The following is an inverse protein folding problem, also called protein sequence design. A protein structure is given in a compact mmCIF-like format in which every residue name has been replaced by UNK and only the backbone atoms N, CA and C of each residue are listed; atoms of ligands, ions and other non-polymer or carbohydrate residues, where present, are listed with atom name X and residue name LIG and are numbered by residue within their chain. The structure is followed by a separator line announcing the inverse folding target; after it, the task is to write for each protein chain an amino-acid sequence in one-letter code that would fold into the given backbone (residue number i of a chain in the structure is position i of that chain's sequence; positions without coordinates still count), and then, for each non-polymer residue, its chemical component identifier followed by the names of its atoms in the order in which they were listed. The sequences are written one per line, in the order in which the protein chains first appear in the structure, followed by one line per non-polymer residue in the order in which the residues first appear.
data_IF_260588399137
#
_entry.id   IF_260588399137
#
_cell.length_a   1.000
_cell.length_b   1.000
_cell.length_c   1.000
_cell.angle_alpha   90.00
_cell.angle_beta   90.00
_cell.angle_gamma   90.00
#
_symmetry.space_group_name_H-M   'P 1'
#
loop_
_entity.id
_entity.type
_entity.pdbx_description
1 polymer ?
#
# COMPACT_ATOMS: atom_id res chain seq x y z
N UNK A 1 7.22 14.52 14.34
CA UNK A 1 6.25 13.59 14.71
C UNK A 1 6.22 12.56 13.01
N UNK A 2 5.98 11.47 13.60
CA UNK A 2 6.60 10.02 12.61
C UNK A 2 5.99 10.32 11.77
N UNK A 3 5.32 10.77 10.75
CA UNK A 3 3.75 11.09 9.90
C UNK A 3 4.07 9.57 8.87
N UNK A 4 2.64 8.69 9.75
CA UNK A 4 2.70 7.34 9.14
C UNK A 4 1.97 7.53 7.56
N UNK A 5 2.70 7.35 6.83
CA UNK A 5 2.83 7.12 5.12
C UNK A 5 3.38 6.43 4.74
N UNK A 6 3.31 5.33 3.70
CA UNK A 6 4.38 4.63 3.16
C UNK A 6 5.83 5.51 2.22
N UNK A 7 7.01 5.06 3.08
CA UNK A 7 8.15 5.69 2.53
C UNK A 7 8.94 4.93 1.51
N UNK A 8 8.07 3.35 0.87
CA UNK A 8 8.51 2.52 -0.13
C UNK A 8 7.47 2.52 -1.10
N UNK A 9 7.87 1.85 -2.33
CA UNK A 9 6.86 1.26 -3.08
C UNK A 9 6.52 0.11 -2.38
N UNK A 10 5.36 -1.10 -3.20
CA UNK A 10 5.27 -1.94 -3.12
C UNK A 10 5.85 -3.17 -3.41
N UNK A 11 6.36 -3.20 -4.58
CA UNK A 11 7.59 -3.77 -5.09
C UNK A 11 8.62 -4.32 -4.14
N UNK A 12 9.25 -2.96 -3.59
CA UNK A 12 10.49 -3.01 -2.64
C UNK A 12 9.89 -3.50 -1.15
N UNK A 13 8.86 -3.65 -0.47
CA UNK A 13 8.20 -4.31 0.50
C UNK A 13 8.11 -5.75 0.19
N UNK A 14 7.26 -5.70 -1.09
CA UNK A 14 7.43 -7.97 -1.31
C UNK A 14 8.58 -8.18 -1.96
N UNK A 15 9.59 -7.56 -1.91
CA UNK A 15 10.97 -7.92 -2.41
C UNK A 15 11.78 -8.67 -0.99
N UNK A 16 11.58 -7.85 -0.29
CA UNK A 16 12.16 -7.48 1.23
C UNK A 16 11.68 -8.74 2.34
N UNK A 17 10.01 -8.91 1.70
CA UNK A 17 9.50 -10.30 2.14
C UNK A 17 9.88 -11.61 1.77
N UNK A 18 9.83 -11.57 0.77
CA UNK A 18 10.52 -12.86 -0.38
C UNK A 18 11.92 -13.30 0.19
N UNK A 19 13.04 -12.24 0.54
CA UNK A 19 14.62 -12.55 1.33
C UNK A 19 14.29 -12.87 2.48
N UNK A 20 13.17 -12.26 3.59
CA UNK A 20 13.12 -13.00 4.81
C UNK A 20 12.25 -14.15 4.87
N UNK A 21 11.63 -14.50 3.51
CA UNK A 21 10.96 -16.10 3.55
C UNK A 21 12.43 -17.14 3.30
N UNK A 22 13.35 -16.42 2.44
CA UNK A 22 13.94 -17.54 1.89
C UNK A 22 15.57 -17.38 3.00
N UNK A 23 15.26 -16.84 3.96
CA UNK A 23 16.37 -16.60 5.23
C UNK A 23 15.63 -16.98 6.32
N UNK A 24 14.51 -17.64 5.93
CA UNK A 24 13.48 -18.61 7.14
C UNK A 24 13.18 -17.38 8.58
N UNK A 25 12.58 -16.48 8.08
CA UNK A 25 12.14 -15.28 8.78
C UNK A 25 13.39 -13.85 9.95
N UNK A 26 14.59 -14.47 9.42
CA UNK A 26 15.48 -13.17 9.87
C UNK A 26 16.29 -12.74 9.00
N UNK A 27 16.77 -11.82 9.12
CA UNK A 27 18.45 -11.34 8.61
C UNK A 27 18.81 -10.46 8.80
N UNK A 28 20.25 -10.16 8.91
CA UNK A 28 21.20 -9.23 9.16
C UNK A 28 20.85 -8.06 8.76
N UNK A 29 20.73 -6.66 9.11
CA UNK A 29 20.97 -5.51 8.29
C UNK A 29 21.99 -5.54 7.07
N UNK A 30 23.15 -5.71 7.68
CA UNK A 30 24.35 -5.84 6.93
C UNK A 30 24.21 -6.30 5.98
N UNK A 31 23.48 -7.68 6.14
CA UNK A 31 23.88 -8.46 4.78
C UNK A 31 22.22 -8.10 3.91
N UNK A 32 21.57 -7.60 4.15
CA UNK A 32 20.20 -7.73 3.53
C UNK A 32 20.63 -6.06 2.47
N UNK A 33 21.54 -5.27 3.17
CA UNK A 33 21.89 -4.15 2.37
C UNK A 33 22.83 -4.83 1.15
N UNK A 34 23.83 -5.53 1.60
CA UNK A 34 24.72 -6.28 0.49
C UNK A 34 23.87 -7.19 -0.72
N UNK A 35 22.91 -7.69 -0.10
CA UNK A 35 21.75 -8.39 -1.40
C UNK A 35 21.37 -7.65 -2.14
N UNK A 36 20.38 -6.68 -1.72
CA UNK A 36 19.57 -5.76 -2.39
C UNK A 36 20.30 -4.81 -2.92
N UNK A 37 21.97 -4.34 -2.79
CA UNK A 37 22.39 -3.57 -3.82
C UNK A 37 22.16 -2.28 -4.20
N UNK A 38 21.09 -1.83 -2.76
CA UNK A 38 20.57 -0.77 -2.78
C UNK A 38 21.31 0.36 -1.84
N UNK A 39 20.94 1.88 -1.95
CA UNK A 39 21.27 2.45 -1.08
C UNK A 39 20.86 1.94 0.56
N UNK A 40 21.46 2.32 1.88
CA UNK A 40 21.14 2.24 2.71
C UNK A 40 19.30 2.99 3.30
N UNK A 41 19.66 4.04 2.33
CA UNK A 41 18.09 4.98 2.67
C UNK A 41 17.22 4.44 1.82
N UNK A 42 16.91 3.87 0.72
CA UNK A 42 16.00 2.68 0.28
C UNK A 42 15.93 1.75 1.18
N UNK A 43 16.67 1.11 1.56
CA UNK A 43 16.51 0.16 2.58
C UNK A 43 15.82 0.34 3.61
N UNK A 44 16.26 1.38 4.81
CA UNK A 44 15.38 1.60 5.70
C UNK A 44 13.81 2.16 5.33
N UNK A 45 13.95 2.86 4.51
CA UNK A 45 12.66 3.20 4.03
C UNK A 45 11.74 2.15 3.97
N UNK A 46 12.11 1.46 2.85
CA UNK A 46 11.67 -0.26 2.66
C UNK A 46 11.37 -1.03 4.30
N UNK A 47 12.23 -1.22 5.16
CA UNK A 47 11.83 -1.62 6.52
C UNK A 47 10.76 -0.55 7.23
N UNK A 48 11.08 0.34 7.30
CA UNK A 48 9.54 0.98 7.36
C UNK A 48 8.60 1.16 7.13
N UNK A 49 8.16 0.75 6.12
CA UNK A 49 7.12 1.00 5.32
C UNK A 49 6.78 -0.32 5.52
N UNK A 50 7.37 -1.85 5.91
CA UNK A 50 6.78 -2.56 5.84
C UNK A 50 6.40 -2.86 7.76
N UNK A 51 6.98 -2.09 8.38
CA UNK A 51 6.96 -1.79 9.61
C UNK A 51 5.39 -1.13 9.84
N UNK A 52 5.35 -0.09 9.11
CA UNK A 52 4.02 0.63 8.97
C UNK A 52 2.54 -0.46 9.11
N UNK A 53 3.14 -1.21 8.27
CA UNK A 53 1.76 -2.63 7.79
C UNK A 53 2.24 -3.27 8.99
N UNK A 54 2.55 -3.63 9.97
CA UNK A 54 3.00 -4.79 11.17
C UNK A 54 3.69 -5.81 10.41
N UNK A 55 4.27 -5.76 9.39
CA UNK A 55 4.99 -7.36 8.27
C UNK A 55 6.04 -7.61 9.38
N UNK A 56 7.15 -6.91 9.88
CA UNK A 56 8.67 -6.82 10.03
C UNK A 56 8.57 -5.96 11.12
N UNK A 57 9.86 -6.36 12.13
CA UNK A 57 10.39 -5.88 13.38
C UNK A 57 11.92 -5.86 13.32
N UNK A 58 12.67 -4.80 13.89
CA UNK A 58 13.78 -4.66 13.89
C UNK A 58 14.69 -5.15 14.98
N UNK A 59 14.88 -6.25 15.25
CA UNK A 59 15.38 -6.96 16.71
C UNK A 59 16.97 -7.18 16.43
N UNK A 60 17.87 -6.52 17.34
CA UNK A 60 19.10 -6.70 17.31
C UNK A 60 19.91 -6.40 16.32
N UNK A 61 19.26 -5.74 15.47
CA UNK A 61 19.67 -5.03 13.98
C UNK A 61 19.62 -6.73 13.15
N UNK A 62 19.03 -7.08 13.46
CA UNK A 62 17.96 -8.28 12.56
C UNK A 62 16.41 -7.83 12.17
N UNK A 63 16.37 -7.85 10.98
CA UNK A 63 15.35 -7.66 10.47
C UNK A 63 14.37 -8.85 10.42
N UNK A 64 13.21 -9.19 11.32
CA UNK A 64 12.57 -10.17 11.74
C UNK A 64 11.29 -10.26 10.97
N UNK A 65 10.66 -11.44 10.93
CA UNK A 65 9.03 -11.54 10.48
C UNK A 65 8.11 -11.21 12.17
N UNK A 66 6.93 -10.28 11.78
CA UNK A 66 6.41 -10.52 13.00
C UNK A 66 5.32 -11.71 12.42
N UNK A 67 4.28 -12.42 13.22
CA UNK A 67 3.50 -13.45 12.86
C UNK A 67 2.55 -12.86 11.98
N UNK A 68 2.51 -11.91 11.76
CA UNK A 68 1.37 -11.18 10.73
C UNK A 68 2.07 -11.66 9.16
N UNK A 69 3.41 -10.70 9.53
CA UNK A 69 4.40 -10.52 8.80
C UNK A 69 4.55 -12.14 7.35
N UNK A 70 4.30 -13.29 8.01
CA UNK A 70 4.59 -14.48 8.15
C UNK A 70 3.85 -14.95 7.46
N UNK A 71 2.28 -14.39 7.95
CA UNK A 71 0.89 -15.16 7.30
C UNK A 71 0.99 -14.76 6.50
N UNK A 72 1.12 -13.46 5.96
CA UNK A 72 0.88 -12.08 4.81
C UNK A 72 1.53 -13.09 4.01
N UNK A 73 3.03 -13.00 4.09
CA UNK A 73 3.55 -13.89 2.80
C UNK A 73 3.29 -15.40 2.27
N UNK A 74 2.58 -15.77 3.32
CA UNK A 74 2.03 -17.38 3.01
C UNK A 74 0.81 -17.29 2.21
N UNK A 75 -0.06 -15.60 2.42
CA UNK A 75 -1.11 -15.83 1.79
C UNK A 75 -1.29 -15.73 0.03
N UNK A 76 -2.36 -15.58 0.08
CA UNK A 76 -2.23 -15.50 -2.00
C UNK A 76 -2.52 -13.77 -2.09
N UNK A 77 -2.15 -13.31 -3.67
CA UNK A 77 -2.36 -11.92 -3.82
C UNK A 77 -3.81 -11.53 -3.26
N UNK A 78 -4.45 -12.33 -3.41
CA UNK A 78 -6.16 -11.47 -2.75
C UNK A 78 -5.79 -10.97 -1.34
N UNK A 79 -5.36 -12.30 -0.72
CA UNK A 79 -5.97 -12.27 0.64
C UNK A 79 -4.45 -10.71 1.20
N UNK A 80 -3.46 -10.80 0.22
CA UNK A 80 -2.44 -10.17 1.08
C UNK A 80 -2.85 -8.35 -0.09
N UNK A 81 -4.03 -8.29 -0.76
CA UNK A 81 -4.76 -6.97 -1.00
C UNK A 81 -5.75 -6.35 0.21
N UNK A 82 -6.48 -7.68 0.51
CA UNK A 82 -7.43 -7.18 1.21
C UNK A 82 -6.89 -7.10 2.93
N UNK A 83 -5.71 -7.61 3.52
CA UNK A 83 -4.77 -7.36 4.08
C UNK A 83 -4.13 -5.56 4.43
N UNK A 84 -3.74 -5.04 3.14
CA UNK A 84 -3.17 -4.01 2.85
C UNK A 84 -4.28 -2.87 2.28
N UNK A 85 -5.53 -3.28 1.98
CA UNK A 85 -6.59 -2.46 2.04
C UNK A 85 -7.07 -1.80 3.46
N UNK A 86 -7.76 -3.36 4.63
CA UNK A 86 -8.10 -2.58 5.77
C UNK A 86 -6.58 -1.90 6.27
N UNK A 87 -5.62 -2.30 6.66
CA UNK A 87 -4.30 -1.32 7.13
C UNK A 87 -3.77 -0.40 6.55
N UNK A 88 -4.33 0.28 5.48
CA UNK A 88 -4.34 1.34 4.25
C UNK A 88 -5.26 2.33 4.92
N UNK A 89 -6.01 1.66 4.76
CA UNK A 89 -7.54 2.53 5.10
C UNK A 89 -7.92 3.22 6.85
N UNK A 90 -7.08 2.81 7.43
CA UNK A 90 -6.72 2.90 8.63
C UNK A 90 -5.96 4.67 9.03
N UNK A 91 -4.93 4.54 8.09
CA UNK A 91 -4.26 5.98 8.41
C UNK A 91 -4.90 7.17 7.47
N UNK A 92 -4.65 8.33 8.24
CA UNK A 92 -4.96 9.40 8.59
C UNK A 92 -5.41 9.96 7.13
N UNK A 93 -4.04 9.97 6.52
CA UNK A 93 -4.48 10.35 4.93
C UNK A 93 -5.60 9.98 4.06
N UNK A 94 -4.83 8.58 4.34
CA UNK A 94 -5.99 7.17 3.37
C UNK A 94 -7.06 7.89 3.50
N UNK A 95 -7.82 8.11 5.43
CA UNK A 95 -9.16 7.98 5.66
C UNK A 95 -10.00 9.28 5.14
N UNK A 96 -8.70 10.57 5.13
CA UNK A 96 -9.27 11.87 4.32
C UNK A 96 -9.85 11.47 2.99
N UNK A 97 -8.89 11.21 2.30
CA UNK A 97 -8.79 10.68 0.52
C UNK A 97 -10.38 10.13 0.15
N UNK A 98 -10.03 8.80 0.96
CA UNK A 98 -11.71 8.08 1.34
C UNK A 98 -12.88 8.77 1.48
N UNK A 99 -12.87 9.92 2.18
CA UNK A 99 -13.75 9.85 2.89
C UNK A 99 -14.24 11.16 1.65
N UNK A 100 -13.65 12.12 0.83
CA UNK A 100 -13.28 12.95 -0.05
C UNK A 100 -14.18 12.11 -1.04
N UNK A 101 -13.53 11.25 -1.60
CA UNK A 101 -13.98 10.37 -2.64
C UNK A 101 -15.40 9.35 -2.42
N UNK A 102 -15.90 9.50 -1.52
CA UNK A 102 -17.55 8.77 -1.01
C UNK A 102 -18.06 9.80 -1.29
N UNK A 103 -17.71 11.64 -0.67
CA UNK A 103 -18.59 12.63 -0.62
C UNK A 103 -18.48 13.46 -2.36
N UNK A 104 -17.82 12.36 -2.94
CA UNK A 104 -17.80 13.66 -4.12
C UNK A 104 -19.01 12.59 -4.86
N UNK A 105 -19.31 13.49 -5.96
CA UNK A 105 -20.79 13.36 -7.03
C UNK A 105 -20.16 11.87 -8.02
N UNK A 106 -19.11 12.09 -8.66
CA UNK A 106 -18.46 11.15 -9.26
C UNK A 106 -17.18 10.34 -8.66
N UNK A 107 -17.15 10.46 -7.49
CA UNK A 107 -16.55 9.61 -6.56
C UNK A 107 -14.92 9.52 -7.07
N UNK A 108 -14.68 10.98 -7.46
CA UNK A 108 -13.33 11.54 -7.91
C UNK A 108 -12.62 12.69 -7.20
N UNK A 109 -11.23 12.98 -7.02
CA UNK A 109 -11.06 14.26 -6.46
C UNK A 109 -10.00 14.52 -7.49
N UNK A 110 -9.62 15.82 -7.37
CA UNK A 110 -8.29 15.92 -8.12
C UNK A 110 -7.13 15.98 -7.25
N UNK A 111 -5.83 15.40 -8.67
CA UNK A 111 -4.60 15.40 -7.29
C UNK A 111 -4.38 16.23 -6.57
N UNK A 112 -4.55 17.61 -6.45
CA UNK A 112 -4.01 18.29 -5.74
C UNK A 112 -4.59 18.46 -4.32
N UNK A 113 -6.36 17.72 -4.30
CA UNK A 113 -6.34 17.74 -3.28
C UNK A 113 -5.61 16.73 -2.33
N UNK A 114 -5.10 15.86 -2.71
CA UNK A 114 -3.89 14.93 -2.04
C UNK A 114 -2.53 15.98 -1.39
N UNK A 115 -2.16 16.48 -2.58
CA UNK A 115 -1.23 17.50 -2.21
C UNK A 115 -1.51 18.10 -1.21
N UNK A 116 -3.00 19.10 -1.28
CA UNK A 116 -3.05 19.62 0.16
C UNK A 116 -3.54 19.18 1.62
N UNK A 117 -3.74 17.55 1.52
CA UNK A 117 -4.28 16.70 3.01
C UNK A 117 -2.44 16.82 3.39
N UNK A 118 -1.76 16.68 2.36
CA UNK A 118 -0.52 16.05 2.91
C UNK A 118 0.57 17.12 3.53
N UNK A 119 0.16 18.58 2.65
CA UNK A 119 1.03 19.56 2.61
C UNK A 119 0.81 20.12 4.06
N UNK A 120 1.89 20.29 4.49
CA UNK A 120 2.08 20.75 6.45
C UNK A 120 4.18 20.73 6.30
N UNK A 121 4.67 19.92 7.15
CA UNK A 121 6.25 19.67 7.21
C UNK A 121 6.95 19.86 6.29
N UNK A 122 6.61 19.17 5.15
CA UNK A 122 7.17 18.76 3.50
C UNK A 122 7.98 19.74 2.84
N UNK A 123 8.96 19.41 2.01
CA UNK A 123 9.11 19.96 1.17
C UNK A 123 8.35 19.52 -0.61
N UNK A 124 7.82 20.27 -1.65
CA UNK A 124 7.52 19.53 -2.28
C UNK A 124 7.73 18.51 -3.26
N UNK A 125 8.82 18.13 -3.11
CA UNK A 125 9.82 16.88 -3.60
C UNK A 125 9.25 15.69 -2.65
N UNK A 126 9.20 16.08 -1.65
CA UNK A 126 9.24 15.05 -0.08
C UNK A 126 7.18 14.67 -0.82
N UNK A 127 6.23 16.06 -0.52
CA UNK A 127 5.53 15.73 -0.79
C UNK A 127 5.02 14.82 -1.76
N UNK A 128 5.29 15.19 -2.99
CA UNK A 128 5.48 14.40 -4.38
C UNK A 128 5.92 12.65 -3.78
N UNK A 129 7.08 12.61 -3.26
CA UNK A 129 7.39 11.54 -2.81
C UNK A 129 6.67 10.56 -2.24
N UNK A 130 5.86 10.90 -1.45
CA UNK A 130 5.20 10.04 -0.28
C UNK A 130 3.60 9.97 -1.16
N UNK A 131 2.75 10.85 -1.74
CA UNK A 131 1.75 10.77 -2.65
C UNK A 131 1.81 9.38 -3.67
N UNK A 132 3.06 9.46 -4.31
CA UNK A 132 3.32 8.64 -5.63
C UNK A 132 3.60 7.27 -4.50
N UNK A 133 3.99 6.81 -3.11
CA UNK A 133 4.29 5.58 -2.40
C UNK A 133 2.50 5.58 -2.47
N UNK A 134 2.09 6.61 -1.69
CA UNK A 134 0.30 6.45 -1.26
C UNK A 134 -0.30 5.64 -1.71
N UNK A 135 -0.19 6.20 -3.71
CA UNK A 135 -1.45 5.51 -4.13
C UNK A 135 -0.66 4.72 -4.77
N UNK A 136 0.52 4.25 -4.83
CA UNK A 136 1.04 2.92 -5.22
C UNK A 136 0.38 1.86 -4.37
N UNK A 137 0.30 2.00 -3.20
CA UNK A 137 -0.30 1.09 -2.04
C UNK A 137 -1.95 0.85 -2.36
N UNK A 138 -2.16 2.36 -2.54
CA UNK A 138 -3.80 2.16 -2.70
C UNK A 138 -4.56 1.52 -3.78
N UNK A 139 -3.74 1.76 -5.21
CA UNK A 139 -3.93 1.16 -6.50
C UNK A 139 -3.70 -0.58 -6.04
N UNK A 140 -2.76 -1.05 -5.73
CA UNK A 140 -1.86 -2.64 -5.10
C UNK A 140 -3.55 -3.21 -3.94
N UNK A 141 -4.31 -2.35 -3.46
CA UNK A 141 -5.12 -2.67 -2.74
C UNK A 141 -6.33 -2.54 -3.10
N UNK A 142 -6.48 -1.89 -4.71
CA UNK A 142 -7.91 -1.91 -4.91
C UNK A 142 -8.74 -0.90 -4.43
N UNK A 143 -8.00 -0.06 -3.67
CA UNK A 143 -9.19 1.18 -3.09
C UNK A 143 -9.27 2.26 -4.04
N UNK A 144 -8.29 2.70 -5.34
CA UNK A 144 -8.56 3.63 -6.16
C UNK A 144 -7.91 3.43 -7.52
N UNK A 145 -8.09 4.31 -8.25
CA UNK A 145 -6.98 4.48 -9.66
C UNK A 145 -7.55 5.57 -9.74
N UNK A 146 -5.82 5.64 -10.75
CA UNK A 146 -5.97 6.90 -10.85
C UNK A 146 -5.84 7.14 -12.58
N UNK A 147 -6.37 8.33 -13.22
CA UNK A 147 -6.32 9.28 -14.26
C UNK A 147 -4.55 10.25 -14.25
N UNK A 148 -4.13 9.68 -15.24
CA UNK A 148 -3.02 10.58 -15.49
C UNK A 148 -2.85 11.75 -16.37
N UNK A 149 -3.61 11.64 -17.21
CA UNK A 149 -4.01 12.80 -18.23
C UNK A 149 -4.49 13.79 -17.21
N UNK A 150 -6.13 13.22 -16.99
CA UNK A 150 -7.01 14.49 -15.99
C UNK A 150 -6.10 15.10 -14.63
N UNK A 151 -5.11 14.13 -13.80
CA UNK A 151 -4.98 14.02 -12.75
C UNK A 151 -5.76 13.93 -11.52
N UNK A 152 -6.40 12.85 -11.96
CA UNK A 152 -7.84 12.73 -10.83
C UNK A 152 -7.66 11.32 -10.49
N UNK A 153 -7.88 11.21 -8.70
CA UNK A 153 -8.04 10.57 -8.63
C UNK A 153 -9.49 9.74 -8.30
N UNK A 154 -9.81 8.36 -8.34
CA UNK A 154 -10.90 7.66 -8.45
C UNK A 154 -10.88 6.42 -7.47
N UNK A 155 -12.30 6.36 -6.73
CA UNK A 155 -12.44 5.56 -5.42
C UNK A 155 -12.77 4.20 -6.78
N UNK A 156 -12.19 2.92 -6.84
CA UNK A 156 -11.92 1.76 -7.17
C UNK A 156 -13.31 1.35 -6.51
N UNK A 157 -14.53 1.07 -7.35
CA UNK A 157 -15.72 0.37 -7.41
C UNK A 157 -15.42 -1.03 -7.75
N UNK A 158 -15.89 -2.19 -6.63
CA UNK A 158 -16.78 -3.43 -7.36
C UNK A 158 -17.61 -3.63 -8.07
N UNK A 159 -17.53 -3.96 -9.74
CA UNK A 159 -18.58 -4.00 -10.28
C UNK A 159 -19.01 -5.64 -9.35
N UNK A 160 -20.28 -4.93 -9.01
CA UNK A 160 -21.34 -6.25 -8.40
C UNK A 160 -21.81 -7.11 -9.81
N UNK A 161 -21.19 -8.12 -10.14
CA UNK A 161 -21.27 -9.28 -11.13
C UNK A 161 -22.12 -10.10 -10.50
N UNK A 162 -23.46 -9.42 -10.61
CA UNK A 162 -24.88 -9.72 -10.68
C UNK A 162 -24.98 -9.89 -11.96
N UNK A 163 -24.68 -11.36 -12.24
CA UNK A 163 -25.02 -11.73 -13.58
C UNK A 163 -26.49 -12.17 -13.29
N UNK A 164 -27.63 -11.70 -13.65
CA UNK A 164 -28.69 -11.84 -13.86
C UNK A 164 -28.75 -13.23 -14.70
N UNK A 165 -29.28 -14.36 -14.05
CA UNK A 165 -29.73 -15.43 -14.12
C UNK A 165 -31.06 -15.36 -14.71
N UNK A 166 -31.47 -14.49 -15.97
CA UNK A 166 -32.39 -14.68 -16.63
C UNK A 166 -32.88 -16.20 -16.87
N UNK A 167 -33.70 -16.55 -15.82
CA UNK A 167 -34.98 -17.90 -16.12
C UNK A 167 -35.19 -17.92 -17.86
N UNK A 168 -34.60 -18.91 -18.40
CA UNK A 168 -35.19 -19.23 -19.70
C UNK A 168 -36.27 -20.55 -19.40
N UNK A 169 -37.41 -20.29 -18.56
CA UNK A 169 -38.18 -21.11 -18.56
C UNK A 169 -39.31 -21.40 -20.18
N UNK A 170 -38.76 -21.98 -20.58
CA UNK A 170 -39.20 -22.45 -21.85
C UNK A 170 -40.45 -23.61 -21.70
N UNK A 171 -41.88 -23.02 -21.39
CA UNK A 171 -42.97 -23.77 -21.01
C UNK A 171 -43.27 -24.76 -22.89
N UNK A 172 -43.52 -25.95 -22.42
CA UNK A 172 -44.20 -26.63 -23.63
C UNK A 172 -45.46 -27.28 -22.62
#
# INVERSE_FOLDING_TARGET
MDVPLPKARVSEVLGLLEILDDEHGRVDLYKLGRTVGHDIDELISTIETAQLFGLVDVDNGDVVFTDVGKQFTDEDMEERKHYISESLSKLPYMTQLLTALLQSDEHAVDMDFLKNVIDGDFSERETEYYIRNLLDWARFAELVWVDSDEQTIHLEVEEDNTEEQSDQQESD
#
